data_IF_217508351095
#
_entry.id   IF_217508351095
#
_cell.length_a   1.000
_cell.length_b   1.000
_cell.length_c   1.000
_cell.angle_alpha   90.00
_cell.angle_beta   90.00
_cell.angle_gamma   90.00
#
_symmetry.space_group_name_H-M   'P 1'
#
loop_
_entity.id
_entity.type
_entity.pdbx_description
1 polymer ?
#
# COMPACT_ATOMS: atom_id res chain seq x y z
N UNK A 1 37.37 -9.12 -7.65
CA UNK A 1 36.62 -9.40 -6.73
C UNK A 1 35.34 -8.47 -6.40
N UNK A 2 34.56 -8.04 -7.07
CA UNK A 2 33.56 -7.15 -6.68
C UNK A 2 32.59 -7.36 -5.42
N UNK A 3 33.10 -5.81 -4.74
CA UNK A 3 32.48 -5.65 -3.05
C UNK A 3 31.40 -5.30 -3.52
N UNK A 4 30.39 -5.70 -3.95
CA UNK A 4 28.89 -5.03 -4.29
C UNK A 4 28.02 -5.62 -3.11
N UNK A 5 28.00 -4.26 -2.34
CA UNK A 5 26.65 -4.44 -1.20
C UNK A 5 25.32 -4.47 -1.85
N UNK A 6 24.43 -5.33 -1.67
CA UNK A 6 23.14 -5.34 -1.89
C UNK A 6 22.14 -5.06 -0.45
N UNK A 7 21.34 -4.20 -0.77
CA UNK A 7 20.28 -4.32 0.89
C UNK A 7 19.12 -3.08 0.46
N UNK A 8 18.09 -2.83 0.98
CA UNK A 8 17.57 -2.16 1.29
C UNK A 8 17.81 -0.39 1.78
N UNK A 9 17.72 0.63 0.64
CA UNK A 9 18.17 1.75 0.99
C UNK A 9 16.65 2.73 1.55
N UNK A 10 15.79 2.34 1.63
CA UNK A 10 14.37 3.23 2.04
C UNK A 10 13.37 2.47 1.39
N UNK A 11 12.09 2.74 2.40
CA UNK A 11 10.93 2.45 1.91
C UNK A 11 9.77 3.55 2.00
N UNK A 12 8.40 3.31 1.60
CA UNK A 12 7.58 4.41 1.86
C UNK A 12 6.10 3.64 1.43
N UNK A 13 5.10 3.85 1.85
CA UNK A 13 3.93 3.27 1.90
C UNK A 13 2.99 4.84 1.94
N UNK A 14 1.52 4.46 1.31
CA UNK A 14 0.81 5.14 0.69
C UNK A 14 -0.49 4.76 1.65
N UNK A 15 -0.87 5.77 2.63
CA UNK A 15 -2.85 5.18 3.33
C UNK A 15 -3.27 5.70 2.84
N UNK A 16 -4.35 5.61 2.46
CA UNK A 16 -5.85 6.29 2.09
C UNK A 16 -6.42 7.15 3.25
N UNK A 17 -7.03 8.57 2.91
CA UNK A 17 -7.37 9.20 4.33
C UNK A 17 -8.61 8.65 4.95
N UNK A 18 -9.60 7.88 4.36
CA UNK A 18 -11.09 7.39 4.58
C UNK A 18 -10.51 6.31 6.00
N UNK A 19 -11.32 6.10 6.68
CA UNK A 19 -11.49 5.23 7.29
C UNK A 19 -12.87 4.53 8.32
N UNK A 20 -12.55 3.55 8.51
CA UNK A 20 -13.65 2.35 8.92
C UNK A 20 -13.70 2.06 10.14
N UNK A 21 -14.01 2.74 11.52
CA UNK A 21 -13.90 1.88 12.71
C UNK A 21 -14.19 0.67 12.78
N UNK A 22 -13.65 -0.25 13.66
CA UNK A 22 -14.25 -1.68 14.46
C UNK A 22 -15.85 -1.55 14.91
N UNK A 23 -16.73 -0.56 14.94
CA UNK A 23 -17.91 -0.29 15.31
C UNK A 23 -18.69 -0.73 13.66
N UNK A 24 -18.34 0.61 12.47
CA UNK A 24 -18.80 0.50 11.71
C UNK A 24 -18.81 -0.94 10.82
N UNK A 25 -17.68 -1.48 10.93
CA UNK A 25 -17.01 -2.81 10.51
C UNK A 25 -17.87 -3.91 10.87
N UNK A 26 -18.04 -3.89 12.19
CA UNK A 26 -19.37 -4.91 13.19
C UNK A 26 -20.18 -4.50 12.46
N UNK A 27 -21.11 -3.66 12.51
CA UNK A 27 -22.29 -3.43 11.54
C UNK A 27 -22.38 -3.94 10.04
N UNK A 28 -21.34 -3.71 9.52
CA UNK A 28 -21.12 -4.30 7.90
C UNK A 28 -21.24 -6.20 7.64
N UNK A 29 -20.19 -6.65 8.32
CA UNK A 29 -19.80 -7.60 8.58
C UNK A 29 -20.71 -8.34 9.74
N UNK A 30 -22.08 -7.94 10.39
CA UNK A 30 -22.77 -8.92 11.18
C UNK A 30 -21.50 -9.53 11.93
N UNK A 31 -20.34 -9.20 12.44
CA UNK A 31 -19.51 -9.77 13.66
C UNK A 31 -19.39 -8.85 14.57
N UNK A 32 -19.65 -9.10 16.06
CA UNK A 32 -19.30 -8.47 17.38
C UNK A 32 -18.16 -7.52 17.57
N UNK A 33 -18.27 -6.45 17.96
CA UNK A 33 -17.00 -5.24 17.73
C UNK A 33 -15.72 -5.79 18.57
N UNK A 34 -16.36 -6.49 19.78
CA UNK A 34 -15.23 -7.16 20.14
C UNK A 34 -14.23 -7.84 19.59
N UNK A 35 -14.84 -9.11 18.79
CA UNK A 35 -13.82 -9.90 18.07
C UNK A 35 -13.52 -9.06 16.89
N UNK A 36 -13.85 -8.22 16.12
CA UNK A 36 -12.63 -7.25 15.35
C UNK A 36 -12.11 -6.69 16.27
N UNK A 37 -12.01 -6.36 17.45
CA UNK A 37 -10.84 -5.08 18.22
C UNK A 37 -10.15 -6.56 18.52
N UNK A 38 -10.54 -7.64 19.56
CA UNK A 38 -9.70 -8.13 20.64
C UNK A 38 -9.39 -9.24 19.80
N UNK A 39 -9.96 -10.35 19.00
CA UNK A 39 -9.61 -11.06 18.06
C UNK A 39 -8.57 -11.03 16.94
N UNK A 40 -8.98 -10.52 15.98
CA UNK A 40 -8.72 -9.92 14.71
C UNK A 40 -8.36 -8.66 14.56
N UNK A 41 -8.07 -7.63 15.79
CA UNK A 41 -6.95 -6.55 16.32
C UNK A 41 -7.54 -5.35 15.26
N UNK A 42 -8.21 -5.18 15.12
CA UNK A 42 -8.41 -4.19 13.91
C UNK A 42 -9.49 -3.14 14.92
N UNK A 43 -8.65 -1.81 14.93
CA UNK A 43 -9.19 -1.07 15.77
C UNK A 43 -10.06 0.34 14.52
N UNK A 44 -9.58 0.89 13.28
CA UNK A 44 -9.82 0.93 12.27
C UNK A 44 -9.30 0.73 11.35
N UNK A 45 -9.79 0.81 9.96
CA UNK A 45 -9.59 0.13 8.68
C UNK A 45 -9.52 1.57 7.79
N UNK A 46 -8.30 1.67 7.24
CA UNK A 46 -8.22 3.02 5.94
C UNK A 46 -8.95 1.92 5.08
N UNK A 47 -9.45 2.84 3.68
CA UNK A 47 -10.51 2.36 3.13
C UNK A 47 -9.88 3.61 1.56
N UNK A 48 -9.13 2.70 0.53
CA UNK A 48 -9.17 3.42 -0.72
C UNK A 48 -10.45 3.96 -1.22
N UNK A 49 -10.32 5.09 -1.63
CA UNK A 49 -11.35 6.23 -2.85
C UNK A 49 -11.18 5.34 -3.79
N UNK A 50 -12.85 6.08 -5.00
CA UNK A 50 -12.99 4.97 -5.69
C UNK A 50 -11.78 5.42 -7.10
N UNK A 51 -10.83 6.82 -6.89
CA UNK A 51 -9.49 6.74 -7.78
C UNK A 51 -8.26 6.19 -6.95
N UNK A 52 -8.42 5.59 -5.83
CA UNK A 52 -7.40 4.81 -5.09
C UNK A 52 -7.59 3.32 -5.49
N UNK A 53 -6.99 3.31 -6.92
CA UNK A 53 -6.61 1.69 -7.26
C UNK A 53 -5.30 1.52 -7.45
N UNK A 54 -5.23 0.26 -7.12
CA UNK A 54 -3.89 -0.13 -6.88
C UNK A 54 -2.58 0.01 -7.66
N UNK A 55 -2.34 0.11 -9.25
CA UNK A 55 -1.62 1.34 -9.76
C UNK A 55 -1.38 2.68 -9.33
N UNK A 56 -2.57 3.35 -8.62
CA UNK A 56 -2.52 4.58 -8.74
C UNK A 56 -1.77 4.50 -7.14
N UNK A 57 -2.13 4.17 -6.17
CA UNK A 57 -1.55 3.81 -4.93
C UNK A 57 0.39 3.42 -5.35
N UNK A 58 0.22 2.52 -6.00
CA UNK A 58 1.94 1.96 -6.09
C UNK A 58 2.33 3.86 -6.65
N UNK A 59 1.99 4.23 -7.77
CA UNK A 59 2.64 4.97 -8.30
C UNK A 59 2.50 6.35 -7.12
N UNK A 60 2.26 6.40 -6.40
CA UNK A 60 2.42 7.40 -4.87
C UNK A 60 3.14 7.31 -4.27
N UNK A 61 3.41 5.68 -4.18
CA UNK A 61 4.31 5.39 -2.90
C UNK A 61 5.80 5.23 -3.53
N UNK A 62 5.81 4.95 -4.81
CA UNK A 62 6.90 5.15 -5.28
C UNK A 62 7.27 6.32 -5.74
N UNK A 63 6.73 6.83 -6.39
CA UNK A 63 7.14 8.51 -6.58
C UNK A 63 7.02 9.39 -4.72
N UNK A 64 7.08 9.12 -3.81
CA UNK A 64 7.53 9.60 -2.70
C UNK A 64 8.58 9.05 -2.24
N UNK A 65 8.62 7.53 -2.59
CA UNK A 65 9.84 7.08 -2.23
C UNK A 65 11.05 7.38 -2.61
N UNK A 66 11.27 7.65 -4.19
CA UNK A 66 12.18 7.90 -4.84
C UNK A 66 12.72 9.66 -4.32
N UNK A 67 11.59 10.60 -4.27
CA UNK A 67 11.81 11.80 -3.56
C UNK A 67 12.59 11.74 -2.25
N UNK A 68 11.83 11.01 -1.61
CA UNK A 68 12.26 11.07 0.30
C UNK A 68 14.16 10.66 -0.16
N UNK A 69 14.16 9.47 -0.99
CA UNK A 69 15.41 9.59 -0.63
C UNK A 69 16.47 9.93 -1.91
N UNK A 70 15.96 11.01 -2.84
CA UNK A 70 16.57 11.95 -3.58
C UNK A 70 17.14 11.29 -4.82
N UNK A 71 16.63 10.02 -5.11
CA UNK A 71 16.63 8.95 -6.23
C UNK A 71 15.81 9.86 -7.41
N UNK A 72 16.65 9.88 -8.70
CA UNK A 72 16.20 9.69 -9.92
C UNK A 72 15.63 9.05 -10.69
N UNK A 73 14.20 8.64 -10.98
CA UNK A 73 13.80 7.70 -12.15
C UNK A 73 14.87 6.78 -12.81
N UNK A 74 15.71 7.87 -13.47
CA UNK A 74 16.47 7.14 -14.75
C UNK A 74 17.31 6.55 -13.99
N UNK A 75 17.79 6.37 -12.93
CA UNK A 75 18.58 5.47 -11.98
C UNK A 75 18.21 4.23 -11.55
N UNK A 76 16.94 4.07 -12.07
CA UNK A 76 16.45 2.90 -11.24
C UNK A 76 16.40 2.01 -12.31
N UNK A 77 17.09 0.81 -12.36
CA UNK A 77 17.34 -0.20 -13.54
C UNK A 77 16.18 -0.79 -13.32
N UNK A 78 15.53 -1.57 -12.47
CA UNK A 78 14.52 -2.70 -12.49
C UNK A 78 13.05 -2.62 -11.66
N UNK A 79 12.07 -2.57 -11.99
CA UNK A 79 10.93 -2.17 -11.18
C UNK A 79 10.47 -3.81 -10.89
N UNK A 80 10.16 -3.99 -10.03
CA UNK A 80 9.29 -4.79 -9.77
C UNK A 80 7.91 -4.51 -8.71
N UNK A 81 6.44 -5.24 -9.75
CA UNK A 81 5.27 -4.73 -8.89
C UNK A 81 4.87 -5.95 -8.61
N UNK A 82 4.18 -6.24 -7.61
CA UNK A 82 3.08 -7.25 -6.81
C UNK A 82 1.62 -6.67 -6.68
N UNK A 83 1.01 -7.07 -6.79
CA UNK A 83 -0.39 -6.31 -6.63
C UNK A 83 -1.71 -7.72 -7.19
N UNK A 84 -2.96 -8.13 -6.66
CA UNK A 84 -3.69 -8.91 -6.49
C UNK A 84 -4.76 -8.09 -7.56
N UNK A 85 -4.70 -7.25 -8.24
CA UNK A 85 -6.01 -6.88 -9.26
C UNK A 85 -5.39 -6.57 -10.55
N UNK A 86 -5.40 -7.22 -10.92
CA UNK A 86 -4.60 -7.57 -12.68
C UNK A 86 -5.38 -6.83 -13.72
N UNK A 87 -6.78 -6.20 -13.80
CA UNK A 87 -7.85 -5.82 -14.51
C UNK A 87 -6.41 -4.31 -15.52
N UNK A 88 -5.94 -3.94 -14.46
CA UNK A 88 -5.32 -2.60 -15.30
C UNK A 88 -4.30 -2.80 -15.77
N UNK A 89 -3.54 -3.93 -15.76
CA UNK A 89 -2.26 -5.02 -16.44
C UNK A 89 -2.29 -4.95 -17.67
N UNK A 90 -3.60 -5.53 -17.88
CA UNK A 90 -4.26 -6.63 -19.53
C UNK A 90 -4.21 -5.03 -20.31
N UNK A 91 -3.97 -3.69 -20.21
CA UNK A 91 -4.48 -2.99 -21.23
C UNK A 91 -2.79 -2.81 -21.84
N UNK A 92 -1.64 -3.12 -21.52
CA UNK A 92 -0.21 -2.57 -22.62
C UNK A 92 0.08 -4.10 -22.97
#
# INVERSE_FOLDING_TARGET
>A
MNNSNCGIVGYNIYLPSEKISAHELSEMWDIPENIIKDKIGIQEKVVGQKEDHTIQMTLKTAQKCLEDLHICPEDVDLVIFNGEDYKEYLCY
#
